data_IF_990503782956
#
_entry.id   IF_990503782956
#
_cell.length_a   1.000
_cell.length_b   1.000
_cell.length_c   1.000
_cell.angle_alpha   90.00
_cell.angle_beta   90.00
_cell.angle_gamma   90.00
#
_symmetry.space_group_name_H-M   'P 1'
#
loop_
_entity.id
_entity.type
_entity.pdbx_description
1 polymer ?
#
# COMPACT_ATOMS: atom_id res chain seq x y z
N UNK A 1 -5.63 -23.62 20.53
CA UNK A 1 -5.63 -22.73 19.47
C UNK A 1 -3.66 -23.38 18.19
N UNK A 2 -4.15 -23.37 16.90
CA UNK A 2 -2.75 -23.31 16.21
C UNK A 2 -3.27 -22.56 15.21
N UNK A 3 -2.26 -22.82 13.85
CA UNK A 3 -1.75 -21.90 13.04
C UNK A 3 -2.78 -22.00 11.94
N UNK A 4 -2.89 -23.64 11.93
CA UNK A 4 -4.51 -24.39 10.78
C UNK A 4 -5.45 -24.02 11.06
N UNK A 5 -5.93 -23.53 12.50
CA UNK A 5 -7.72 -23.57 13.00
C UNK A 5 -7.53 -21.83 12.72
N UNK A 6 -6.35 -21.32 13.20
CA UNK A 6 -6.72 -19.67 12.51
C UNK A 6 -6.75 -19.35 10.81
N UNK A 7 -5.92 -20.58 10.15
CA UNK A 7 -5.79 -20.25 8.67
C UNK A 7 -7.24 -20.60 7.86
N UNK A 8 -8.37 -21.80 8.43
CA UNK A 8 -9.36 -21.90 8.37
C UNK A 8 -10.61 -21.07 8.61
N UNK A 9 -10.31 -20.37 10.26
CA UNK A 9 -11.08 -19.26 10.38
C UNK A 9 -10.89 -18.31 9.23
N UNK A 10 -10.04 -17.89 8.88
CA UNK A 10 -9.36 -16.59 8.17
C UNK A 10 -10.58 -16.96 6.51
N UNK A 11 -10.39 -17.79 6.01
CA UNK A 11 -10.75 -19.00 4.86
C UNK A 11 -12.65 -18.85 5.18
N UNK A 12 -12.99 -19.06 5.83
CA UNK A 12 -14.67 -18.96 6.68
C UNK A 12 -15.03 -17.64 6.25
N UNK A 13 -14.41 -16.36 6.96
CA UNK A 13 -14.64 -15.30 6.55
C UNK A 13 -14.56 -14.63 5.90
N UNK A 14 -13.46 -14.83 4.59
CA UNK A 14 -12.92 -14.33 3.26
C UNK A 14 -14.02 -15.11 2.55
N UNK A 15 -14.39 -15.95 2.26
CA UNK A 15 -15.29 -17.04 1.23
C UNK A 15 -16.70 -16.90 1.81
N UNK A 16 -17.23 -16.69 3.12
CA UNK A 16 -18.72 -16.58 3.83
C UNK A 16 -19.05 -17.96 3.84
N UNK A 17 -18.68 -18.84 3.82
CA UNK A 17 -19.00 -20.29 3.46
C UNK A 17 -18.34 -21.09 4.00
N UNK A 18 -18.44 -22.36 5.05
CA UNK A 18 -17.79 -23.40 5.17
C UNK A 18 -16.94 -24.35 3.70
N UNK A 19 -18.14 -24.13 3.31
CA UNK A 19 -18.16 -25.59 1.49
C UNK A 19 -16.67 -25.09 0.53
N UNK A 20 -16.87 -23.48 0.64
CA UNK A 20 -15.73 -22.96 -0.11
C UNK A 20 -14.21 -22.67 0.82
N UNK A 21 -14.29 -22.67 2.06
CA UNK A 21 -13.22 -22.29 2.89
C UNK A 21 -12.62 -23.84 2.73
N UNK A 22 -13.12 -24.69 2.80
CA UNK A 22 -12.83 -26.13 3.00
C UNK A 22 -12.40 -26.44 1.56
N UNK A 23 -12.92 -26.38 0.18
CA UNK A 23 -12.32 -25.97 -0.79
C UNK A 23 -11.11 -25.65 -1.39
N UNK A 24 -10.94 -24.55 -0.77
CA UNK A 24 -9.76 -23.15 -0.56
C UNK A 24 -8.57 -23.90 0.16
N UNK A 25 -8.81 -24.63 0.93
CA UNK A 25 -8.14 -25.27 2.22
C UNK A 25 -7.82 -26.84 1.54
N UNK A 26 -8.18 -27.19 0.41
CA UNK A 26 -8.49 -29.11 0.42
C UNK A 26 -8.31 -29.70 1.10
N UNK A 27 -9.45 -29.53 2.28
CA UNK A 27 -9.91 -30.14 2.83
C UNK A 27 -11.38 -30.23 3.39
N UNK A 28 -11.73 -31.08 4.44
CA UNK A 28 -13.24 -31.86 4.51
C UNK A 28 -13.72 -30.66 5.24
N UNK A 29 -15.24 -30.04 4.82
CA UNK A 29 -16.20 -29.31 5.62
C UNK A 29 -16.39 -29.64 7.13
N UNK A 30 -16.38 -30.43 7.38
CA UNK A 30 -16.49 -31.13 8.85
C UNK A 30 -15.05 -30.97 9.40
N UNK A 31 -13.88 -31.10 9.26
CA UNK A 31 -12.33 -30.39 9.50
C UNK A 31 -12.67 -29.08 10.00
N UNK A 32 -13.43 -28.21 8.38
CA UNK A 32 -12.80 -26.63 8.69
C UNK A 32 -13.98 -26.51 9.85
N UNK A 33 -15.39 -26.87 9.96
CA UNK A 33 -16.00 -26.69 10.95
C UNK A 33 -15.83 -27.32 12.24
N UNK A 34 -15.68 -28.31 12.88
CA UNK A 34 -14.53 -28.93 13.98
C UNK A 34 -13.61 -27.90 14.26
N UNK A 35 -12.74 -27.33 13.28
CA UNK A 35 -11.74 -26.37 13.97
C UNK A 35 -12.31 -25.23 14.63
N UNK A 36 -13.06 -24.79 13.33
CA UNK A 36 -13.58 -23.21 13.98
C UNK A 36 -14.23 -23.77 15.32
N UNK A 37 -15.36 -24.28 15.11
CA UNK A 37 -15.75 -24.68 16.39
C UNK A 37 -14.80 -25.22 18.00
N UNK A 38 -13.86 -25.69 17.59
CA UNK A 38 -12.83 -25.56 18.86
C UNK A 38 -12.43 -24.27 19.11
N UNK A 39 -12.21 -23.71 18.24
CA UNK A 39 -11.43 -22.97 18.43
C UNK A 39 -12.14 -21.38 19.26
N UNK A 40 -13.59 -21.32 18.52
CA UNK A 40 -14.77 -20.71 19.38
C UNK A 40 -14.90 -21.13 20.67
N UNK A 41 -14.62 -22.01 20.87
CA UNK A 41 -14.80 -22.50 22.71
C UNK A 41 -13.65 -22.28 23.73
N UNK A 42 -12.51 -22.35 22.90
CA UNK A 42 -11.22 -21.95 23.69
C UNK A 42 -11.09 -20.50 23.82
N UNK A 43 -11.52 -19.30 22.67
CA UNK A 43 -11.52 -18.36 22.65
C UNK A 43 -13.09 -17.93 23.91
N UNK A 44 -13.65 -18.35 24.08
CA UNK A 44 -15.21 -18.16 24.94
C UNK A 44 -15.97 -17.31 23.88
N UNK A 45 -15.51 -17.06 22.76
CA UNK A 45 -16.83 -15.92 21.47
C UNK A 45 -16.89 -16.88 20.31
N UNK A 46 -17.97 -16.57 20.01
CA UNK A 46 -18.43 -16.89 18.57
C UNK A 46 -18.34 -16.03 17.49
N UNK A 47 -17.68 -16.65 16.39
CA UNK A 47 -16.71 -15.70 15.34
C UNK A 47 -17.30 -15.61 14.10
N UNK A 48 -18.90 -16.83 14.23
CA UNK A 48 -19.62 -16.48 13.13
C UNK A 48 -21.09 -16.68 13.21
N UNK A 49 -22.04 -16.67 12.48
CA UNK A 49 -23.27 -16.26 12.62
C UNK A 49 -23.77 -17.22 11.31
N UNK A 50 -24.34 -18.04 11.42
CA UNK A 50 -25.25 -19.18 10.07
C UNK A 50 -26.86 -17.95 9.81
N UNK A 51 -26.55 -18.05 8.57
CA UNK A 51 -27.74 -17.21 7.70
C UNK A 51 -28.28 -18.18 7.12
N UNK A 52 -29.57 -17.54 5.69
CA UNK A 52 -30.15 -18.28 5.18
C UNK A 52 -29.26 -17.83 4.14
N UNK A 53 -28.23 -17.29 4.25
CA UNK A 53 -27.54 -17.04 2.44
C UNK A 53 -25.87 -17.97 2.93
N UNK A 54 -25.43 -18.09 3.53
CA UNK A 54 -24.42 -18.29 3.96
C UNK A 54 -23.96 -18.24 5.48
N UNK A 55 -22.44 -17.92 6.18
CA UNK A 55 -21.91 -17.45 7.23
C UNK A 55 -21.55 -15.98 6.99
N UNK A 56 -21.73 -15.34 8.41
CA UNK A 56 -21.41 -14.12 8.75
C UNK A 56 -20.68 -13.59 9.69
N UNK A 57 -19.72 -12.78 9.70
CA UNK A 57 -19.10 -12.86 11.19
C UNK A 57 -19.20 -12.10 12.00
N UNK A 58 -19.50 -12.13 13.43
CA UNK A 58 -19.77 -11.52 14.23
C UNK A 58 -18.66 -10.23 14.41
N UNK A 59 -19.02 -9.16 15.34
CA UNK A 59 -18.22 -7.87 15.46
C UNK A 59 -16.96 -8.88 16.32
N UNK A 60 -17.01 -9.25 17.24
CA UNK A 60 -15.99 -10.47 17.23
C UNK A 60 -14.66 -11.01 16.68
N UNK A 61 -16.10 -11.80 15.66
CA UNK A 61 -14.94 -12.53 14.46
C UNK A 61 -14.07 -11.70 13.73
N UNK A 62 -15.05 -10.15 13.45
CA UNK A 62 -14.16 -9.59 12.26
C UNK A 62 -12.56 -8.77 13.29
N UNK A 63 -13.15 -8.64 14.82
CA UNK A 63 -11.33 -8.16 15.28
C UNK A 63 -10.66 -8.89 15.68
N UNK A 64 -11.21 -10.32 15.56
CA UNK A 64 -10.40 -11.67 15.70
C UNK A 64 -9.45 -11.84 14.51
N UNK A 65 -10.67 -11.84 13.42
CA UNK A 65 -9.59 -11.90 11.82
C UNK A 65 -8.75 -10.88 11.51
N UNK A 66 -9.33 -9.84 11.96
CA UNK A 66 -8.19 -8.67 11.31
C UNK A 66 -6.46 -8.81 12.48
N UNK A 67 -6.70 -9.49 13.40
CA UNK A 67 -5.47 -10.05 14.24
C UNK A 67 -4.77 -11.32 14.12
N UNK A 68 -5.21 -12.12 13.46
CA UNK A 68 -5.43 -13.56 12.88
C UNK A 68 -4.18 -13.44 11.66
N UNK A 69 -4.74 -12.45 10.95
CA UNK A 69 -4.25 -11.97 9.16
C UNK A 69 -2.85 -12.02 9.82
N UNK A 70 -2.35 -11.18 11.05
CA UNK A 70 -1.15 -10.40 11.49
C UNK A 70 -0.49 -11.65 12.08
N UNK A 71 -1.33 -12.26 12.91
CA UNK A 71 -0.29 -13.66 13.32
C UNK A 71 -0.01 -15.18 12.43
N UNK A 72 -0.40 -15.34 11.35
CA UNK A 72 -0.72 -15.78 10.20
C UNK A 72 0.82 -15.46 9.55
N UNK A 73 0.77 -14.01 9.07
CA UNK A 73 1.77 -13.41 8.20
C UNK A 73 3.26 -13.30 8.87
N UNK A 74 3.08 -13.06 10.23
CA UNK A 74 4.39 -13.51 11.49
C UNK A 74 5.14 -14.65 11.36
N UNK A 75 3.42 -15.80 11.06
CA UNK A 75 4.22 -16.86 11.07
C UNK A 75 4.83 -17.89 9.37
N UNK A 76 4.55 -17.20 8.73
CA UNK A 76 5.09 -17.83 7.16
C UNK A 76 6.33 -16.76 6.90
N UNK A 77 6.62 -15.76 7.86
CA UNK A 77 7.84 -15.03 7.74
C UNK A 77 8.49 -15.75 8.45
N UNK A 78 8.21 -16.65 9.39
CA UNK A 78 9.06 -17.64 9.95
C UNK A 78 9.55 -18.61 9.51
N UNK A 79 8.38 -19.21 8.66
CA UNK A 79 8.89 -20.10 8.37
C UNK A 79 10.01 -20.42 7.02
N UNK A 80 9.58 -19.23 6.60
CA UNK A 80 10.24 -18.66 4.93
C UNK A 80 11.94 -18.83 5.51
N UNK A 81 12.18 -17.60 7.29
CA UNK A 81 12.96 -17.35 7.07
C UNK A 81 14.06 -18.96 7.79
N UNK A 82 13.09 -19.62 8.25
CA UNK A 82 13.81 -21.31 8.48
C UNK A 82 13.75 -21.80 7.48
N UNK A 83 13.54 -21.53 6.26
CA UNK A 83 13.68 -22.53 5.03
C UNK A 83 14.79 -21.81 4.41
N UNK A 84 14.41 -20.68 3.99
CA UNK A 84 15.85 -19.82 3.47
C UNK A 84 17.77 -20.17 4.52
N UNK A 85 17.16 -20.31 6.10
CA UNK A 85 18.70 -20.81 6.15
C UNK A 85 19.20 -22.51 5.94
N UNK A 86 18.00 -23.35 5.09
CA UNK A 86 18.88 -24.50 4.94
C UNK A 86 19.00 -24.42 3.65
N UNK A 87 19.16 -23.66 2.63
CA UNK A 87 20.12 -23.49 1.22
C UNK A 87 20.44 -22.49 1.17
N UNK A 88 21.97 -22.60 0.85
CA UNK A 88 23.15 -21.69 0.38
C UNK A 88 22.72 -21.23 -1.25
N UNK A 89 21.92 -21.93 -1.96
CA UNK A 89 20.98 -21.63 -3.36
C UNK A 89 20.31 -20.88 -3.18
N UNK A 90 20.21 -19.65 -3.83
CA UNK A 90 19.21 -18.82 -4.16
C UNK A 90 17.89 -19.78 -4.84
N UNK A 91 17.17 -20.08 -3.85
CA UNK A 91 15.75 -20.95 -4.84
C UNK A 91 14.94 -20.35 -5.40
N UNK A 92 14.64 -20.85 -6.77
CA UNK A 92 13.42 -20.78 -8.30
C UNK A 92 11.80 -20.51 -7.20
N UNK A 93 11.67 -20.62 -6.20
CA UNK A 93 10.20 -20.77 -5.98
C UNK A 93 10.55 -19.87 -4.81
N UNK A 94 10.73 -18.56 -4.72
CA UNK A 94 9.96 -17.64 -3.22
C UNK A 94 9.41 -16.83 -4.07
N UNK A 95 8.23 -15.84 -3.84
CA UNK A 95 7.53 -14.96 -3.75
C UNK A 95 7.95 -14.02 -3.69
N UNK A 96 8.69 -12.87 -4.47
CA UNK A 96 9.07 -11.47 -4.16
C UNK A 96 8.27 -10.77 -3.49
N UNK A 97 8.26 -10.31 -2.12
CA UNK A 97 7.44 -9.43 -1.66
C UNK A 97 8.19 -8.37 -1.92
N UNK A 98 7.17 -7.35 -2.34
CA UNK A 98 7.17 -5.74 -2.25
C UNK A 98 6.82 -4.91 -1.92
N UNK A 99 6.75 -3.96 -1.46
CA UNK A 99 6.22 -3.09 -0.83
C UNK A 99 5.85 -1.62 -0.89
N UNK A 100 4.60 -1.63 -1.68
CA UNK A 100 4.30 -0.04 -1.80
C UNK A 100 3.92 0.87 -0.59
N UNK A 101 5.04 2.24 -0.55
CA UNK A 101 5.21 3.06 0.71
C UNK A 101 3.84 4.03 0.47
N UNK A 102 2.85 3.90 0.70
CA UNK A 102 2.08 4.98 0.65
C UNK A 102 0.70 4.92 1.46
N UNK A 103 0.31 6.02 2.65
CA UNK A 103 -0.92 5.88 3.04
C UNK A 103 -2.44 5.12 1.81
N UNK A 104 -3.37 4.51 3.26
CA UNK A 104 -4.13 3.58 1.85
C UNK A 104 -4.77 4.77 1.65
N UNK A 105 -5.36 4.80 0.37
CA UNK A 105 -5.86 5.42 -0.61
C UNK A 105 -7.62 4.41 -0.97
N UNK A 106 -8.73 5.15 -1.48
CA UNK A 106 -9.55 5.05 -2.65
C UNK A 106 -9.37 3.91 -3.67
N UNK A 107 -9.29 2.73 -3.64
CA UNK A 107 -9.06 1.81 -4.77
C UNK A 107 -7.42 1.42 -4.87
N UNK A 108 -6.72 1.58 -3.86
CA UNK A 108 -5.57 1.00 -3.40
C UNK A 108 -4.89 -0.77 -3.89
N UNK A 109 -6.23 -1.64 -3.19
CA UNK A 109 -6.22 -3.07 -3.42
C UNK A 109 -6.76 -3.28 -5.00
N UNK A 110 -7.31 -2.47 -5.41
CA UNK A 110 -7.10 -2.63 -6.82
C UNK A 110 -5.88 -1.74 -8.03
N UNK A 111 -4.85 -0.94 -6.98
CA UNK A 111 -3.79 -0.48 -7.56
C UNK A 111 -2.93 -1.84 -7.33
N UNK A 112 -2.33 -2.17 -6.13
CA UNK A 112 -1.94 -3.15 -5.42
C UNK A 112 -2.10 -4.62 -6.54
N UNK A 113 -3.37 -5.09 -6.88
CA UNK A 113 -3.59 -6.16 -7.48
C UNK A 113 -3.00 -6.18 -8.88
N UNK A 114 -3.22 -4.73 -9.05
CA UNK A 114 -3.32 -4.74 -11.07
C UNK A 114 -1.90 -4.57 -11.15
N UNK A 115 -1.19 -4.00 -9.95
CA UNK A 115 0.15 -3.51 -10.49
C UNK A 115 1.19 -5.07 -9.88
N UNK A 116 0.87 -5.68 -8.66
CA UNK A 116 1.38 -7.31 -8.49
C UNK A 116 0.90 -7.77 -9.53
N UNK A 117 0.04 -8.02 -10.15
CA UNK A 117 -0.23 -8.81 -11.70
C UNK A 117 0.64 -8.55 -12.63
N UNK A 118 0.72 -7.09 -12.96
CA UNK A 118 1.41 -6.93 -13.78
C UNK A 118 3.09 -6.98 -13.98
N UNK A 119 3.52 -6.92 -12.18
CA UNK A 119 5.15 -7.33 -12.45
C UNK A 119 5.10 -8.76 -12.41
N UNK A 120 4.23 -9.69 -11.47
CA UNK A 120 4.61 -10.94 -12.00
C UNK A 120 4.72 -11.27 -13.23
N UNK A 121 3.67 -11.07 -14.05
CA UNK A 121 3.83 -11.47 -15.88
C UNK A 121 4.80 -10.56 -16.57
N UNK A 122 5.43 -9.26 -16.22
CA UNK A 122 6.23 -8.72 -16.59
C UNK A 122 7.65 -9.12 -16.47
N UNK A 123 7.93 -9.85 -14.99
CA UNK A 123 9.06 -9.96 -14.45
C UNK A 123 9.59 -11.24 -14.70
N UNK A 124 8.23 -12.57 -15.16
CA UNK A 124 8.34 -13.91 -15.10
C UNK A 124 8.55 -14.48 -13.62
N UNK A 125 8.69 -13.65 -12.49
CA UNK A 125 8.82 -13.84 -11.05
C UNK A 125 7.29 -14.12 -10.39
N UNK A 126 6.65 -15.15 -9.33
CA UNK A 126 6.07 -14.47 -8.13
C UNK A 126 6.03 -13.43 -7.59
N UNK A 127 5.60 -12.28 -7.95
CA UNK A 127 5.66 -10.90 -6.95
C UNK A 127 4.42 -10.84 -5.99
N UNK A 128 4.06 -11.07 -4.63
CA UNK A 128 3.14 -10.75 -3.83
C UNK A 128 4.07 -8.81 -3.47
N UNK A 129 2.71 -7.88 -4.12
CA UNK A 129 2.97 -6.69 -3.63
C UNK A 129 1.78 -6.03 -2.79
N UNK A 130 2.26 -5.38 -1.41
CA UNK A 130 1.61 -5.43 -0.53
C UNK A 130 1.72 -3.42 -0.23
N UNK A 131 0.80 -3.14 0.21
CA UNK A 131 0.63 -1.68 0.82
C UNK A 131 0.88 -1.77 2.00
N UNK A 132 1.68 -0.83 2.76
CA UNK A 132 1.92 -0.25 3.89
C UNK A 132 2.44 1.21 3.90
N UNK A 133 1.97 1.81 5.11
CA UNK A 133 2.31 2.86 5.51
C UNK A 133 4.11 3.09 5.54
N UNK A 134 5.25 4.77 5.54
CA UNK A 134 6.31 4.51 5.31
C UNK A 134 7.26 4.11 6.37
N UNK A 135 6.68 4.35 7.46
CA UNK A 135 7.22 3.60 8.80
C UNK A 135 7.20 2.24 8.76
N UNK A 136 6.41 1.54 8.67
CA UNK A 136 5.92 0.42 8.70
C UNK A 136 7.02 -0.18 7.64
N UNK A 137 6.74 0.22 6.48
CA UNK A 137 7.25 -0.32 5.11
C UNK A 137 9.10 -0.12 5.23
N UNK A 138 9.66 0.31 6.41
CA UNK A 138 11.05 0.38 6.47
C UNK A 138 11.55 -0.39 7.10
N UNK A 139 10.68 -0.64 7.76
CA UNK A 139 11.01 -1.83 9.46
C UNK A 139 10.39 -2.94 8.44
N UNK A 140 9.50 -3.21 7.98
CA UNK A 140 9.61 -4.39 7.06
C UNK A 140 10.73 -4.50 6.11
N UNK A 141 11.38 -3.86 5.71
CA UNK A 141 12.85 -3.90 4.91
C UNK A 141 14.18 -4.20 5.83
N UNK A 142 13.88 -3.61 6.68
CA UNK A 142 15.38 -3.95 7.92
C UNK A 142 15.25 -5.75 8.68
N UNK A 143 14.00 -6.01 8.60
CA UNK A 143 13.86 -7.16 9.09
C UNK A 143 13.92 -8.04 8.28
N UNK A 144 13.90 -7.51 7.04
CA UNK A 144 14.55 -8.98 5.85
C UNK A 144 12.94 -9.38 5.64
N UNK A 145 11.79 -8.65 5.59
CA UNK A 145 10.35 -9.12 5.59
C UNK A 145 10.03 -9.10 4.06
N UNK A 146 10.10 -8.19 3.72
CA UNK A 146 10.26 -7.69 1.89
C UNK A 146 11.53 -7.53 1.69
N UNK A 147 11.07 -7.98 0.31
CA UNK A 147 12.55 -7.62 -0.75
C UNK A 147 13.07 -6.16 -0.77
N UNK A 148 12.38 -5.19 -1.23
CA UNK A 148 12.40 -4.11 -1.65
C UNK A 148 10.95 -3.25 -1.41
N UNK A 149 11.03 -1.62 -1.48
CA UNK A 149 10.04 -1.11 -1.37
C UNK A 149 9.85 -0.21 -2.51
N UNK A 150 9.25 -0.07 -2.70
CA UNK A 150 8.52 1.51 -4.03
C UNK A 150 7.90 2.30 -2.97
N UNK A 151 8.96 3.73 -3.13
CA UNK A 151 9.35 4.70 -2.18
C UNK A 151 8.59 6.17 -3.22
N UNK A 152 7.87 6.81 -2.60
CA UNK A 152 7.42 8.23 -3.22
C UNK A 152 8.35 9.17 -2.49
N UNK A 153 9.73 9.48 -3.36
CA UNK A 153 10.85 10.16 -2.77
C UNK A 153 11.75 9.08 -2.34
N UNK A 154 13.08 9.89 -2.22
CA UNK A 154 14.28 9.09 -1.65
C UNK A 154 14.46 8.01 -0.01
N UNK A 155 14.72 7.01 -0.06
CA UNK A 155 15.38 6.34 1.66
C UNK A 155 16.44 6.07 1.18
N UNK A 156 17.50 6.89 1.59
CA UNK A 156 18.76 6.62 1.89
C UNK A 156 19.60 6.39 2.94
N UNK A 157 19.84 5.09 3.18
CA UNK A 157 20.73 5.18 4.76
C UNK A 157 21.85 4.34 4.06
N UNK A 158 22.24 3.77 5.39
CA UNK A 158 23.81 3.40 5.42
C UNK A 158 23.82 2.05 4.88
N UNK A 159 22.37 1.69 5.26
CA UNK A 159 21.61 -0.29 4.98
C UNK A 159 21.28 -0.42 3.49
N UNK A 160 20.89 0.76 3.03
CA UNK A 160 20.08 0.67 1.97
C UNK A 160 20.66 1.34 0.57
N UNK A 161 19.77 0.65 -0.48
CA UNK A 161 20.64 1.06 -2.28
C UNK A 161 19.31 1.28 -2.43
N UNK A 162 19.16 2.87 -2.87
CA UNK A 162 18.44 3.49 -3.50
C UNK A 162 17.87 4.01 -5.18
N UNK A 163 17.56 3.34 -5.98
CA UNK A 163 17.10 3.24 -7.34
C UNK A 163 16.04 3.90 -7.85
N UNK A 164 16.12 5.00 -8.26
CA UNK A 164 15.79 5.89 -9.09
C UNK A 164 14.97 5.17 -10.41
N UNK A 165 13.31 5.06 -10.15
CA UNK A 165 12.61 4.63 -11.81
C UNK A 165 12.66 5.74 -12.44
N UNK A 166 11.87 6.67 -12.14
CA UNK A 166 11.62 7.62 -12.98
C UNK A 166 11.17 8.93 -11.78
N UNK A 167 10.05 10.19 -12.85
CA UNK A 167 9.61 10.77 -11.04
C UNK A 167 7.66 10.86 -12.08
N UNK A 168 6.92 11.25 -10.72
CA UNK A 168 5.90 11.79 -11.77
C UNK A 168 5.52 13.36 -11.05
N UNK A 169 4.91 13.89 -11.74
CA UNK A 169 4.46 15.09 -11.05
C UNK A 169 3.50 15.21 -9.96
N UNK A 170 3.66 16.13 -9.09
CA UNK A 170 3.16 16.65 -8.21
C UNK A 170 1.70 17.01 -8.54
N UNK A 171 0.84 16.77 -7.57
CA UNK A 171 -0.91 17.27 -7.47
C UNK A 171 -1.09 17.32 -5.91
N UNK A 172 -2.44 17.95 -5.99
CA UNK A 172 -2.91 17.79 -4.60
C UNK A 172 -4.53 17.20 -4.66
N UNK A 173 -4.99 16.86 -3.53
CA UNK A 173 -6.08 16.28 -3.07
C UNK A 173 -6.93 17.17 -2.11
N UNK A 174 -8.18 17.57 -2.73
CA UNK A 174 -8.63 18.65 -2.15
C UNK A 174 -9.69 17.92 -2.21
N UNK A 175 -11.00 18.44 -1.16
CA UNK A 175 -12.59 18.32 -1.84
C UNK A 175 -12.91 18.50 -2.89
N UNK A 176 -14.11 17.99 -3.27
CA UNK A 176 -14.83 18.10 -4.56
C UNK A 176 -15.68 19.62 -4.18
N UNK A 177 -15.40 20.14 -3.25
CA UNK A 177 -16.10 21.69 -3.11
C UNK A 177 -15.07 22.63 -3.32
N UNK A 178 -14.16 22.04 -2.87
CA UNK A 178 -12.77 23.22 -2.66
C UNK A 178 -13.01 24.60 -3.97
N UNK A 179 -12.77 25.36 -4.19
CA UNK A 179 -12.32 26.29 -5.03
C UNK A 179 -11.79 26.18 -6.06
N UNK A 180 -10.33 25.21 -5.55
CA UNK A 180 -9.54 24.67 -6.97
C UNK A 180 -10.07 23.97 -7.37
N UNK A 181 -10.54 22.54 -6.74
CA UNK A 181 -11.18 21.57 -7.25
C UNK A 181 -12.29 22.18 -9.00
N UNK A 182 -12.68 23.04 -8.69
CA UNK A 182 -13.56 23.86 -9.54
C UNK A 182 -12.74 24.04 -10.91
N UNK A 183 -11.65 24.78 -10.45
CA UNK A 183 -10.47 25.60 -11.30
C UNK A 183 -10.11 24.63 -12.36
N UNK A 184 -9.91 23.38 -11.50
CA UNK A 184 -9.21 22.01 -12.59
C UNK A 184 -7.75 22.02 -12.25
N UNK A 185 -6.95 22.96 -11.57
CA UNK A 185 -5.78 23.16 -11.71
C UNK A 185 -5.45 23.91 -10.40
N UNK A 186 -3.89 23.45 -9.68
CA UNK A 186 -3.81 24.34 -8.44
C UNK A 186 -2.92 25.34 -9.05
N UNK A 187 -2.18 26.34 -8.12
CA UNK A 187 -1.23 27.53 -8.58
C UNK A 187 -0.50 26.96 -7.30
N UNK A 188 0.92 27.33 -7.32
CA UNK A 188 1.89 27.87 -6.04
C UNK A 188 1.34 28.30 -5.17
N UNK A 189 0.88 29.15 -5.47
CA UNK A 189 0.64 30.60 -4.38
C UNK A 189 -0.58 29.81 -3.56
N UNK A 190 -1.61 29.12 -4.45
CA UNK A 190 -2.72 28.61 -3.38
C UNK A 190 -2.34 27.36 -2.54
N UNK A 191 -0.80 26.78 -2.72
CA UNK A 191 -0.44 25.61 -1.16
C UNK A 191 0.03 26.47 -0.08
N UNK A 192 0.40 27.82 -0.20
CA UNK A 192 0.70 28.48 0.95
C UNK A 192 -0.37 29.19 1.47
N UNK A 193 -1.86 29.55 1.09
CA UNK A 193 -2.50 30.38 0.76
C UNK A 193 -3.79 28.95 2.03
N UNK A 194 -3.75 27.50 1.84
CA UNK A 194 -4.90 26.60 2.27
C UNK A 194 -3.96 25.74 3.48
N UNK A 195 -4.19 25.30 4.64
CA UNK A 195 -3.54 24.31 5.02
C UNK A 195 -3.54 23.25 4.87
N UNK A 196 -2.30 22.32 4.97
CA UNK A 196 -1.33 21.25 4.35
C UNK A 196 -1.73 20.22 5.59
N UNK A 197 -2.42 18.87 4.92
CA UNK A 197 -2.51 18.04 5.75
C UNK A 197 -0.97 16.95 5.38
N UNK A 198 -0.22 17.00 7.09
CA UNK A 198 1.19 15.88 7.25
C UNK A 198 0.81 14.64 7.65
N UNK A 199 0.89 13.54 6.84
CA UNK A 199 0.41 12.29 7.20
C UNK A 199 1.70 11.38 8.16
N UNK A 200 1.77 10.51 9.02
CA UNK A 200 2.57 10.17 9.90
C UNK A 200 3.61 9.65 8.78
N UNK A 201 4.98 9.82 9.19
CA UNK A 201 6.01 9.03 8.50
C UNK A 201 6.24 9.67 7.01
N UNK A 202 5.54 10.58 6.60
CA UNK A 202 5.83 11.00 5.14
C UNK A 202 7.26 11.81 4.68
N UNK A 203 7.58 12.35 5.60
CA UNK A 203 8.94 13.27 5.58
C UNK A 203 10.11 12.08 6.00
N UNK A 204 9.93 10.81 6.09
CA UNK A 204 11.34 9.78 6.21
C UNK A 204 11.51 10.09 4.80
N UNK A 205 11.13 10.15 3.48
CA UNK A 205 11.72 10.10 2.40
C UNK A 205 12.09 11.30 2.09
N UNK A 206 13.67 11.80 1.76
CA UNK A 206 13.76 12.72 0.64
C UNK A 206 13.36 13.24 -0.39
N UNK A 207 13.03 14.11 -0.88
CA UNK A 207 12.63 14.61 -2.07
C UNK A 207 11.19 13.68 -1.78
N UNK A 208 10.21 13.36 -0.90
CA UNK A 208 9.19 13.59 -0.93
C UNK A 208 8.10 14.96 -1.39
N UNK A 209 6.83 14.40 -1.99
CA UNK A 209 6.38 15.94 -2.14
C UNK A 209 6.06 16.66 -0.72
N UNK A 210 6.00 16.36 0.58
CA UNK A 210 5.70 17.48 1.56
C UNK A 210 7.19 17.99 2.06
N UNK A 211 8.37 17.07 1.91
CA UNK A 211 9.89 17.67 2.00
C UNK A 211 10.36 18.67 1.05
N UNK A 212 9.86 17.95 -0.39
CA UNK A 212 10.39 19.40 -1.44
C UNK A 212 9.23 20.30 -1.31
N UNK A 213 7.87 20.67 -1.20
CA UNK A 213 7.05 21.51 -0.56
C UNK A 213 7.80 22.63 -0.05
N UNK A 214 8.48 21.75 1.40
CA UNK A 214 8.65 22.45 2.69
C UNK A 214 10.27 23.30 2.30
N UNK A 215 10.95 22.56 1.83
CA UNK A 215 12.38 22.84 1.50
C UNK A 215 12.29 24.20 0.34
N UNK A 216 11.25 24.64 -0.72
CA UNK A 216 10.89 25.72 -1.39
C UNK A 216 10.17 26.90 -0.71
N UNK A 217 9.69 26.40 0.15
CA UNK A 217 8.56 27.63 1.07
C UNK A 217 7.13 27.87 0.99
N UNK A 218 6.84 26.63 0.11
CA UNK A 218 5.46 26.50 -0.63
C UNK A 218 4.47 26.46 0.10
N UNK A 219 4.35 25.91 1.48
CA UNK A 219 3.62 25.24 2.42
C UNK A 219 2.97 26.67 3.26
N UNK A 220 2.02 26.54 3.32
CA UNK A 220 0.95 26.96 4.20
C UNK A 220 0.69 26.22 5.87
N UNK A 221 -0.24 26.26 6.61
CA UNK A 221 -0.29 26.22 8.01
C UNK A 221 -0.24 24.21 7.78
N UNK A 222 0.74 23.95 8.67
CA UNK A 222 0.99 22.40 8.49
C UNK A 222 -0.13 21.54 9.43
N UNK A 223 -1.06 21.09 9.41
CA UNK A 223 -1.77 20.08 10.26
C UNK A 223 -1.46 18.57 10.21
N UNK A 224 -1.19 17.80 11.26
CA UNK A 224 -1.14 16.68 11.76
C UNK A 224 -2.42 15.83 11.16
N UNK A 225 -2.35 14.94 10.19
CA UNK A 225 -3.18 14.01 9.63
C UNK A 225 -3.09 12.54 9.97
N UNK A 226 -3.03 12.25 11.18
CA UNK A 226 -3.32 10.92 11.68
C UNK A 226 -4.29 9.71 11.39
N UNK A 227 -5.37 10.14 11.49
CA UNK A 227 -6.94 9.42 11.12
C UNK A 227 -7.40 9.88 9.87
N UNK A 228 -8.16 9.10 9.67
CA UNK A 228 -9.53 9.18 9.09
C UNK A 228 -10.11 10.51 8.79
N UNK A 229 -10.61 10.79 10.29
CA UNK A 229 -11.56 11.83 11.10
C UNK A 229 -10.47 13.39 10.45
N UNK A 230 -9.56 13.31 10.53
CA UNK A 230 -8.61 14.30 10.72
C UNK A 230 -8.00 14.36 8.93
N UNK A 231 -8.25 13.79 8.28
CA UNK A 231 -8.16 13.94 6.54
C UNK A 231 -9.76 14.48 6.85
N UNK A 232 -10.59 14.25 6.88
CA UNK A 232 -11.79 14.34 6.30
C UNK A 232 -12.39 16.21 7.10
N UNK A 233 -11.71 16.26 8.70
CA UNK A 233 -12.26 17.36 8.57
C UNK A 233 -10.99 18.62 8.11
N UNK A 234 -9.85 18.39 7.91
CA UNK A 234 -8.82 18.76 6.83
C UNK A 234 -9.37 19.53 5.45
N UNK A 235 -9.86 18.31 4.72
CA UNK A 235 -10.45 18.40 3.60
C UNK A 235 -11.92 19.44 3.09
N UNK A 236 -12.66 19.05 4.58
CA UNK A 236 -13.95 19.24 4.71
C UNK A 236 -14.58 20.98 5.60
N UNK A 237 -13.90 20.86 6.30
CA UNK A 237 -14.41 22.07 7.23
C UNK A 237 -13.19 23.13 7.22
N UNK A 238 -11.96 22.57 6.85
CA UNK A 238 -11.02 23.90 6.99
C UNK A 238 -10.12 23.79 5.50
N UNK A 239 -10.78 23.20 4.59
CA UNK A 239 -10.73 23.92 3.13
C UNK A 239 -9.42 23.16 2.50
N UNK A 240 -8.27 22.82 3.56
CA UNK A 240 -7.16 21.98 3.10
C UNK A 240 -6.78 21.14 2.30
N UNK A 241 -5.77 20.65 2.42
CA UNK A 241 -5.58 19.92 1.15
C UNK A 241 -4.26 18.89 1.54
N UNK A 242 -4.23 17.65 0.53
CA UNK A 242 -2.89 16.82 1.29
C UNK A 242 -2.25 16.66 -0.20
N UNK A 243 -0.66 16.59 -0.35
CA UNK A 243 -0.21 16.49 -1.24
C UNK A 243 0.30 14.90 -1.39
N UNK A 244 0.17 15.08 -2.72
CA UNK A 244 0.15 13.48 -4.03
C UNK A 244 1.00 13.43 -5.34
N UNK A 245 0.95 12.62 -5.80
CA UNK A 245 1.78 12.76 -7.07
C UNK A 245 0.46 11.78 -8.02
N UNK A 246 0.78 12.79 -9.34
CA UNK A 246 -0.14 12.64 -10.31
C UNK A 246 -0.23 10.86 -10.49
N UNK A 247 -0.94 10.15 -10.73
CA UNK A 247 -0.65 8.77 -10.85
C UNK A 247 -2.22 8.46 -12.50
N UNK A 248 -1.91 8.26 -13.55
CA UNK A 248 -3.30 7.79 -14.40
C UNK A 248 -4.22 6.85 -13.77
N UNK A 249 -5.35 7.62 -13.89
CA UNK A 249 -5.91 6.64 -13.44
C UNK A 249 -6.48 6.65 -12.13
N UNK A 250 -6.37 7.24 -11.17
CA UNK A 250 -6.34 7.71 -9.95
C UNK A 250 -6.65 9.11 -9.80
N UNK A 251 -8.10 9.33 -10.09
CA UNK A 251 -8.68 10.36 -9.61
C UNK A 251 -9.26 10.64 -8.53
N UNK A 252 -9.42 10.33 -7.57
CA UNK A 252 -9.77 10.10 -6.24
C UNK A 252 -9.89 9.24 -5.12
N UNK A 253 -8.48 9.76 -4.62
CA UNK A 253 -7.67 8.90 -3.55
C UNK A 253 -8.97 9.16 -2.45
N UNK A 254 -9.42 9.65 -1.70
CA UNK A 254 -10.55 9.59 -0.37
C UNK A 254 -11.89 9.97 -1.43
N UNK A 255 -13.07 9.20 -1.07
CA UNK A 255 -14.41 9.55 -0.87
C UNK A 255 -14.95 11.39 -0.54
N UNK A 256 -15.42 11.75 -1.67
CA UNK A 256 -15.75 12.86 -1.45
C UNK A 256 -14.53 14.01 -2.31
N UNK A 257 -13.44 13.38 -2.48
CA UNK A 257 -12.16 14.03 -2.85
C UNK A 257 -11.72 14.28 -4.37
N UNK A 258 -10.89 14.85 -4.57
CA UNK A 258 -10.69 14.89 -6.37
C UNK A 258 -9.02 15.30 -6.31
N UNK A 259 -8.15 14.77 -6.95
CA UNK A 259 -6.38 14.57 -7.18
C UNK A 259 -6.56 15.77 -8.25
N UNK A 260 -6.01 16.91 -7.92
CA UNK A 260 -6.05 18.31 -9.11
C UNK A 260 -4.34 18.45 -9.50
N UNK A 261 -3.69 18.60 -10.50
CA UNK A 261 -2.68 18.80 -11.26
C UNK A 261 -1.96 20.20 -10.51
N UNK A 262 -1.08 20.58 -10.46
CA UNK A 262 -0.30 21.30 -10.49
C UNK A 262 -0.40 22.39 -12.12
N UNK A 263 -0.37 23.95 -12.24
CA UNK A 263 -0.57 24.36 -12.85
C UNK A 263 0.99 24.52 -13.80
N UNK A 264 2.12 24.41 -13.58
CA UNK A 264 2.95 23.51 -14.01
C UNK A 264 3.91 22.55 -13.58
N UNK A 265 3.23 21.25 -13.62
CA UNK A 265 3.42 19.99 -12.89
C UNK A 265 4.82 19.85 -13.08
N UNK A 266 6.02 19.76 -14.45
CA UNK A 266 7.38 19.99 -14.37
C UNK A 266 8.16 20.49 -13.97
N UNK A 267 7.69 21.62 -12.73
CA UNK A 267 8.72 22.54 -11.96
C UNK A 267 8.74 21.31 -10.45
N UNK A 268 7.69 21.04 -10.29
CA UNK A 268 7.67 19.85 -8.98
C UNK A 268 6.92 18.22 -9.49
N UNK A 269 8.62 17.50 -10.01
CA UNK A 269 8.64 16.01 -9.67
C UNK A 269 8.86 15.64 -8.53
N UNK A 270 8.43 14.35 -8.75
CA UNK A 270 8.60 13.70 -7.52
C UNK A 270 9.57 12.59 -7.73
N UNK A 271 10.57 11.77 -7.34
CA UNK A 271 11.06 10.49 -7.80
C UNK A 271 10.56 9.50 -7.06
N UNK A 272 9.95 8.06 -8.05
CA UNK A 272 9.95 7.11 -7.59
C UNK A 272 10.59 6.20 -7.98
N UNK A 273 10.99 5.43 -6.46
CA UNK A 273 12.12 4.78 -6.27
C UNK A 273 11.69 3.32 -5.86
N UNK A 274 12.73 2.61 -6.65
CA UNK A 274 13.20 1.27 -5.75
C UNK A 274 14.16 1.11 -4.69
N UNK A 275 13.98 0.92 -3.32
CA UNK A 275 14.84 0.47 -2.42
C UNK A 275 15.35 -0.72 -1.83
N UNK A 276 16.22 -1.16 -1.57
CA UNK A 276 16.39 -2.90 -1.73
C UNK A 276 17.73 -2.48 -0.30
N UNK A 277 18.09 -3.73 0.50
CA UNK A 277 18.91 -3.37 1.48
C UNK A 277 20.40 -3.53 0.23
N UNK A 278 21.43 -2.84 1.08
CA UNK A 278 22.64 -2.16 0.75
C UNK A 278 23.54 -3.77 0.17
N UNK A 279 23.79 -3.78 -1.08
CA UNK A 279 24.42 -4.93 -1.87
C UNK A 279 23.70 -5.79 -1.79
N UNK A 280 22.34 -5.48 -2.45
CA UNK A 280 21.42 -7.03 -2.51
C UNK A 280 20.76 -6.50 -4.12
N UNK A 281 22.49 -7.08 -5.11
CA UNK A 281 22.53 -7.20 -6.35
C UNK A 281 21.90 -8.37 -7.29
N UNK A 282 20.67 -8.54 -6.86
CA UNK A 282 20.50 -10.23 -7.47
C UNK A 282 19.56 -9.84 -8.71
N UNK A 283 19.79 -10.43 -9.88
CA UNK A 283 19.08 -10.58 -10.73
C UNK A 283 17.37 -10.45 -10.66
N UNK A 284 16.65 -10.75 -9.76
CA UNK A 284 15.22 -10.14 -9.53
C UNK A 284 15.24 -8.85 -9.24
N UNK A 285 15.93 -8.14 -8.92
CA UNK A 285 16.08 -6.75 -8.12
C UNK A 285 16.58 -5.63 -9.28
N UNK A 286 17.11 -6.25 -10.07
CA UNK A 286 17.50 -5.86 -11.66
C UNK A 286 16.42 -5.90 -12.33
N UNK A 287 15.62 -7.21 -12.90
CA UNK A 287 14.45 -7.00 -13.52
C UNK A 287 13.65 -6.14 -13.61
N UNK A 288 13.38 -6.50 -11.75
CA UNK A 288 12.32 -5.25 -11.11
C UNK A 288 12.49 -3.98 -11.47
N UNK A 289 13.62 -3.52 -11.05
CA UNK A 289 13.76 -2.26 -11.50
C UNK A 289 13.62 -1.39 -13.08
N UNK A 290 14.38 -2.69 -13.92
CA UNK A 290 14.41 -2.60 -15.44
C UNK A 290 12.39 -2.54 -16.16
N UNK A 291 11.90 -3.08 -15.03
CA UNK A 291 10.51 -3.63 -15.42
C UNK A 291 9.84 -1.85 -14.79
N UNK A 292 9.87 -1.64 -13.84
CA UNK A 292 9.22 -0.61 -13.09
C UNK A 292 9.86 0.96 -14.13
N UNK A 293 10.85 0.41 -14.04
CA UNK A 293 11.04 1.79 -14.74
C UNK A 293 10.68 2.43 -16.02
N UNK A 294 10.51 1.19 -16.91
CA UNK A 294 9.83 1.20 -18.11
C UNK A 294 8.26 1.66 -18.32
N UNK A 295 7.50 1.45 -16.98
CA UNK A 295 5.99 1.47 -16.62
C UNK A 295 6.49 3.18 -15.71
N UNK A 296 6.98 3.35 -15.29
CA UNK A 296 6.55 5.19 -14.64
C UNK A 296 7.05 5.93 -15.72
N UNK A 297 8.17 5.58 -16.88
CA UNK A 297 7.88 6.34 -18.25
C UNK A 297 7.15 6.26 -18.89
N UNK A 298 6.14 5.17 -19.30
CA UNK A 298 4.93 5.09 -19.76
C UNK A 298 4.01 6.16 -19.30
N UNK A 299 4.16 5.68 -18.04
CA UNK A 299 2.88 6.98 -16.98
C UNK A 299 3.59 8.42 -17.26
N UNK A 300 4.69 8.76 -16.98
CA UNK A 300 5.28 10.09 -17.53
C UNK A 300 4.66 10.67 -18.82
N UNK A 301 4.94 10.07 -20.11
CA UNK A 301 4.19 10.25 -21.53
C UNK A 301 2.93 10.16 -21.56
N UNK A 302 1.95 9.52 -20.82
CA UNK A 302 0.64 10.03 -20.62
C UNK A 302 0.54 11.07 -20.13
N UNK A 303 0.93 11.25 -19.17
CA UNK A 303 0.77 12.60 -18.27
C UNK A 303 1.03 13.79 -19.32
N UNK A 304 2.12 13.70 -20.16
CA UNK A 304 2.17 14.90 -20.66
C UNK A 304 1.37 15.36 -22.19
N UNK A 305 0.69 14.37 -22.69
CA UNK A 305 -0.61 13.74 -23.58
C UNK A 305 -2.00 14.28 -23.19
N UNK A 306 -1.67 14.17 -22.00
CA UNK A 306 -3.51 14.73 -21.29
C UNK A 306 -3.48 16.15 -20.91
N UNK A 307 -2.41 17.17 -21.26
CA UNK A 307 -1.92 18.85 -21.08
C UNK A 307 -2.28 19.17 -22.97
N UNK A 308 -2.14 18.37 -23.68
CA UNK A 308 -2.38 18.95 -24.81
C UNK A 308 -4.03 18.91 -25.93
N UNK A 309 -4.77 18.54 -24.81
CA UNK A 309 -5.82 18.52 -25.93
C UNK A 309 -6.81 19.70 -25.11
#
# INVERSE_FOLDING_TARGET
MNIKQVRYVLAVHDEGSFSAAARQQGVSVQAVSKAVGDLERETVGQLFRRTGHGVVSTQYGEDFCCRAREVVRLFDGLVDFARGMSDEACPASHSCRLVLCAPPFVGSDRVVSSLGSLLTRGVGLDVELVLEHPGEACRMLERGECRALITIGRYETPETDCHVLGSLPLGIVVSRSHPIARAGKARLDDLARCPVGLSPDIDLFNESPFVMCRKRGLLGGVVRNETREDTIRLLLDRQGYLLSVMVPGINSPHLSSVLVPLERPEDLSVPICLVTPRGCDCDCSRLITQFLSGEVARLQGHALDADGR
#
